data_IF_262578621562
#
_entry.id   IF_262578621562
#
_cell.length_a   1.000
_cell.length_b   1.000
_cell.length_c   1.000
_cell.angle_alpha   90.00
_cell.angle_beta   90.00
_cell.angle_gamma   90.00
#
_symmetry.space_group_name_H-M   'P 1'
#
loop_
_entity.id
_entity.type
_entity.pdbx_description
1 polymer ?
#
# COMPACT_ATOMS: atom_id res chain seq x y z
N UNK A 1 5.83 5.69 -38.41
CA UNK A 1 5.27 4.55 -38.34
C UNK A 1 4.02 5.35 -36.82
N UNK A 2 3.09 5.00 -37.24
CA UNK A 2 2.00 5.08 -36.03
C UNK A 2 1.83 4.03 -35.05
N UNK A 3 2.68 4.23 -34.18
CA UNK A 3 2.38 3.56 -32.65
C UNK A 3 1.38 3.72 -32.03
N UNK A 4 0.48 2.20 -32.60
CA UNK A 4 -0.67 1.77 -32.33
C UNK A 4 -0.27 1.72 -30.84
N UNK A 5 -0.88 2.56 -30.05
CA UNK A 5 -0.51 2.65 -28.46
C UNK A 5 -1.85 1.19 -27.80
N UNK A 6 -1.24 0.27 -26.84
CA UNK A 6 -2.34 -0.80 -26.56
C UNK A 6 -3.60 -0.09 -26.30
N UNK A 7 -4.71 -0.21 -26.60
CA UNK A 7 -5.49 0.12 -26.04
C UNK A 7 -5.67 0.07 -24.42
N UNK A 8 -5.49 -1.02 -23.90
CA UNK A 8 -5.46 -0.99 -22.65
C UNK A 8 -4.69 -0.62 -21.75
N UNK A 9 -3.64 -0.26 -22.25
CA UNK A 9 -2.56 0.47 -21.81
C UNK A 9 -3.61 1.85 -21.14
N UNK A 10 -3.72 2.59 -22.53
CA UNK A 10 -4.89 3.56 -22.62
C UNK A 10 -5.75 3.91 -21.50
N UNK A 11 -6.27 2.89 -21.55
CA UNK A 11 -7.85 2.48 -20.52
C UNK A 11 -7.58 2.89 -19.05
N UNK A 12 -6.28 2.09 -19.10
CA UNK A 12 -5.42 1.85 -17.50
C UNK A 12 -5.30 3.86 -17.11
N UNK A 13 -4.48 4.16 -18.00
CA UNK A 13 -3.97 5.46 -17.73
C UNK A 13 -5.48 6.40 -17.33
N UNK A 14 -6.69 6.26 -18.08
CA UNK A 14 -7.84 7.30 -18.09
C UNK A 14 -8.37 6.75 -16.88
N UNK A 15 -8.43 5.71 -16.37
CA UNK A 15 -9.09 5.15 -15.27
C UNK A 15 -7.97 5.73 -13.79
N UNK A 16 -6.91 5.64 -14.36
CA UNK A 16 -6.32 6.07 -12.73
C UNK A 16 -6.09 7.49 -12.70
N UNK A 17 -6.65 8.53 -13.84
CA UNK A 17 -6.35 9.94 -14.08
C UNK A 17 -7.65 10.47 -13.63
N UNK A 18 -8.64 10.00 -14.22
CA UNK A 18 -10.10 10.90 -14.06
C UNK A 18 -10.52 9.97 -13.17
N UNK A 19 -10.95 8.93 -13.06
CA UNK A 19 -11.93 8.18 -12.16
C UNK A 19 -10.98 7.67 -10.69
N UNK A 20 -9.68 7.27 -10.74
CA UNK A 20 -9.26 7.18 -9.29
C UNK A 20 -8.35 8.41 -8.92
N UNK A 21 -7.81 9.04 -10.22
CA UNK A 21 -6.97 10.41 -9.17
C UNK A 21 -7.99 12.07 -9.32
N UNK A 22 -9.80 11.54 -9.91
CA UNK A 22 -10.65 12.66 -10.44
C UNK A 22 -10.12 13.97 -10.22
N UNK A 23 -8.96 13.38 -11.60
CA UNK A 23 -8.38 15.01 -12.43
C UNK A 23 -9.65 15.32 -13.74
N UNK A 24 -9.58 16.66 -13.20
CA UNK A 24 -10.76 17.63 -14.04
C UNK A 24 -9.73 18.36 -15.04
N UNK A 25 -10.13 18.75 -16.20
CA UNK A 25 -9.69 19.28 -17.92
C UNK A 25 -9.81 20.57 -16.93
N UNK A 26 -10.37 20.65 -16.86
CA UNK A 26 -9.60 22.40 -16.17
C UNK A 26 -8.38 22.47 -15.09
N UNK A 27 -7.80 21.46 -14.71
CA UNK A 27 -6.75 21.20 -13.15
C UNK A 27 -5.29 20.90 -14.73
N UNK A 28 -4.32 21.41 -14.04
CA UNK A 28 -3.29 20.91 -14.29
C UNK A 28 -2.96 19.70 -13.78
N UNK A 29 -2.08 18.67 -14.21
CA UNK A 29 -1.39 17.58 -14.31
C UNK A 29 0.36 17.75 -13.64
N UNK A 30 0.53 16.91 -12.29
CA UNK A 30 2.32 17.17 -12.80
C UNK A 30 2.28 15.15 -12.01
N UNK A 31 3.52 14.76 -12.67
CA UNK A 31 3.92 13.28 -13.22
C UNK A 31 5.22 13.74 -12.69
N UNK A 32 5.30 12.74 -11.68
CA UNK A 32 7.10 12.37 -11.40
C UNK A 32 7.14 10.83 -12.03
N UNK A 33 8.14 10.47 -12.38
CA UNK A 33 9.15 9.60 -12.98
C UNK A 33 10.16 9.22 -12.45
N UNK A 34 10.98 8.07 -11.86
CA UNK A 34 12.37 7.89 -11.82
C UNK A 34 13.30 7.43 -13.34
N UNK A 35 14.44 8.04 -13.79
CA UNK A 35 14.59 7.24 -14.78
C UNK A 35 14.31 5.64 -15.03
N UNK A 36 13.64 4.88 -14.38
CA UNK A 36 13.31 3.64 -14.49
C UNK A 36 12.00 3.23 -15.08
N UNK A 37 11.31 4.21 -14.68
CA UNK A 37 9.91 4.42 -14.95
C UNK A 37 9.65 5.30 -16.00
N UNK A 38 10.79 5.99 -16.93
CA UNK A 38 10.64 6.88 -17.61
C UNK A 38 9.70 6.82 -18.19
N UNK A 39 9.65 5.58 -18.94
CA UNK A 39 8.98 4.96 -20.50
C UNK A 39 6.89 5.25 -19.90
N UNK A 40 7.15 4.72 -18.64
CA UNK A 40 5.85 4.43 -18.04
C UNK A 40 5.37 5.85 -18.06
N UNK A 41 5.94 6.81 -17.28
CA UNK A 41 5.89 8.57 -17.27
C UNK A 41 5.14 8.90 -18.66
N UNK A 42 6.05 8.64 -19.71
CA UNK A 42 5.85 9.41 -20.83
C UNK A 42 4.17 8.75 -21.05
N UNK A 43 4.04 7.77 -20.91
CA UNK A 43 2.66 7.58 -21.59
C UNK A 43 1.48 8.12 -20.83
N UNK A 44 2.00 8.32 -19.58
CA UNK A 44 1.18 9.00 -18.52
C UNK A 44 0.88 10.70 -18.84
N UNK A 45 1.88 11.19 -19.78
CA UNK A 45 1.98 12.13 -20.58
C UNK A 45 1.43 12.59 -21.70
N UNK A 46 1.86 11.32 -22.63
CA UNK A 46 0.81 11.44 -24.17
C UNK A 46 -0.49 11.20 -24.09
N UNK A 47 -1.21 10.43 -22.78
CA UNK A 47 -2.48 10.09 -23.18
C UNK A 47 -3.19 11.38 -22.04
N UNK A 48 -2.72 11.96 -21.45
CA UNK A 48 -3.10 13.20 -20.68
C UNK A 48 -2.98 14.43 -21.32
N UNK A 49 -2.06 14.35 -22.34
CA UNK A 49 -1.73 15.60 -23.35
C UNK A 49 -2.95 15.16 -24.49
N UNK A 50 -2.98 14.37 -24.28
CA UNK A 50 -4.29 14.13 -26.21
C UNK A 50 -5.57 14.44 -25.22
N UNK A 51 -5.96 14.46 -24.14
CA UNK A 51 -7.10 14.51 -23.43
C UNK A 51 -6.95 15.83 -23.36
N UNK A 52 -6.36 16.63 -23.83
CA UNK A 52 -6.46 18.41 -23.69
C UNK A 52 -6.09 18.82 -21.74
N UNK A 53 -5.63 17.88 -21.16
CA UNK A 53 -5.12 18.65 -19.56
C UNK A 53 -3.75 18.70 -19.97
N UNK A 54 -3.87 20.15 -18.88
CA UNK A 54 -2.52 20.95 -19.22
C UNK A 54 -1.28 19.95 -17.96
N UNK A 55 -0.18 19.06 -18.20
CA UNK A 55 0.62 18.54 -17.82
C UNK A 55 1.98 18.62 -17.92
N UNK A 56 2.64 18.49 -16.64
CA UNK A 56 4.30 18.55 -16.52
C UNK A 56 4.69 17.52 -16.00
N UNK A 57 5.93 16.82 -17.11
CA UNK A 57 5.95 15.43 -16.77
C UNK A 57 7.69 15.59 -15.91
N UNK A 58 8.03 15.06 -14.52
CA UNK A 58 9.60 15.62 -14.26
C UNK A 58 9.61 14.25 -13.76
N UNK A 59 11.00 14.08 -14.47
CA UNK A 59 12.01 13.15 -13.85
C UNK A 59 12.98 12.75 -12.95
N UNK A 60 13.46 12.00 -12.46
CA UNK A 60 14.19 12.29 -11.41
C UNK A 60 15.26 11.01 -11.27
N UNK A 61 16.14 11.05 -10.12
CA UNK A 61 16.81 10.02 -9.98
C UNK A 61 16.58 8.45 -9.31
N UNK A 62 16.26 7.37 -9.54
CA UNK A 62 15.97 6.61 -8.52
C UNK A 62 16.37 7.07 -6.94
N UNK A 63 15.45 7.26 -6.62
CA UNK A 63 15.26 6.94 -4.40
C UNK A 63 16.09 5.55 -4.16
N UNK A 64 16.62 5.85 -2.94
CA UNK A 64 17.12 4.70 -2.15
C UNK A 64 16.12 4.56 -1.12
N UNK A 65 15.48 5.10 -0.82
CA UNK A 65 14.84 4.92 0.54
C UNK A 65 12.83 5.43 0.10
N UNK A 66 11.69 4.52 0.94
CA UNK A 66 10.87 5.14 0.77
C UNK A 66 10.43 6.64 1.50
N UNK A 67 9.92 7.55 1.27
CA UNK A 67 9.57 8.67 2.00
C UNK A 67 10.89 9.77 2.10
N UNK A 68 11.80 9.19 1.69
CA UNK A 68 12.83 10.24 1.39
C UNK A 68 12.62 12.05 1.06
N UNK A 69 13.62 12.95 1.18
CA UNK A 69 13.29 14.19 0.72
C UNK A 69 13.77 14.32 -0.72
N UNK A 70 12.69 14.63 -1.29
CA UNK A 70 12.46 14.92 -2.97
C UNK A 70 13.69 15.96 -3.28
N UNK A 71 14.27 16.19 -4.61
CA UNK A 71 14.50 17.08 -5.10
C UNK A 71 14.42 18.55 -5.52
N UNK A 72 15.09 19.30 -4.76
CA UNK A 72 14.86 20.88 -5.28
C UNK A 72 13.55 20.98 -6.07
N UNK A 73 12.68 22.18 -6.32
CA UNK A 73 11.64 22.35 -7.61
C UNK A 73 10.52 21.38 -7.67
N UNK A 74 10.58 20.28 -6.92
CA UNK A 74 9.32 19.25 -7.47
C UNK A 74 8.14 19.83 -6.37
N UNK A 75 8.35 19.96 -4.85
CA UNK A 75 7.66 20.55 -4.71
C UNK A 75 6.71 21.36 -5.17
N UNK A 76 7.60 22.82 -5.77
CA UNK A 76 6.78 23.86 -6.59
C UNK A 76 5.81 23.35 -7.62
N UNK A 77 6.30 22.37 -8.17
CA UNK A 77 5.28 21.97 -9.47
C UNK A 77 4.37 20.94 -8.60
N UNK A 78 4.33 20.48 -7.21
CA UNK A 78 3.68 19.29 -7.36
C UNK A 78 2.37 20.67 -6.86
N UNK A 79 2.46 22.20 -5.80
CA UNK A 79 1.44 22.82 -5.51
C UNK A 79 1.29 23.48 -6.20
N UNK A 80 1.55 23.45 -7.75
CA UNK A 80 0.97 24.40 -8.85
C UNK A 80 -0.12 22.89 -9.78
N UNK A 81 -0.12 21.68 -9.33
CA UNK A 81 -0.90 20.88 -9.97
C UNK A 81 -2.35 20.49 -9.12
N UNK A 82 -3.30 20.17 -9.51
CA UNK A 82 -5.05 19.82 -8.96
C UNK A 82 -4.15 18.46 -8.84
N UNK A 83 -3.72 17.69 -9.26
CA UNK A 83 -3.07 16.35 -8.87
C UNK A 83 -2.26 16.08 -9.65
N UNK A 84 -1.13 14.71 -8.59
CA UNK A 84 0.24 15.02 -9.02
C UNK A 84 0.69 13.17 -9.24
N UNK A 85 0.73 12.19 -9.43
CA UNK A 85 0.91 11.00 -10.38
C UNK A 85 2.47 10.92 -9.78
N UNK A 86 3.00 9.81 -8.60
CA UNK A 86 3.92 9.29 -8.90
C UNK A 86 4.20 8.11 -9.32
N UNK A 87 4.88 8.16 -10.42
CA UNK A 87 5.27 6.54 -10.81
C UNK A 87 6.63 6.25 -10.87
N UNK A 88 7.37 5.89 -9.52
CA UNK A 88 8.76 5.44 -8.95
C UNK A 88 8.83 4.51 -8.43
N UNK A 89 9.94 3.90 -8.54
CA UNK A 89 10.12 2.80 -8.07
C UNK A 89 10.00 2.92 -6.53
N UNK A 90 10.52 3.56 -6.11
CA UNK A 90 10.14 3.90 -4.25
C UNK A 90 9.28 4.68 -3.92
N UNK A 91 8.59 4.44 -3.39
CA UNK A 91 7.38 5.46 -2.58
C UNK A 91 7.70 6.59 -2.20
N UNK A 92 6.84 8.25 -3.05
CA UNK A 92 7.49 8.74 -1.89
C UNK A 92 6.42 9.77 -1.34
N UNK A 93 4.68 8.59 -1.24
CA UNK A 93 3.95 9.02 -0.48
C UNK A 93 4.11 9.88 0.84
N UNK A 94 5.73 9.16 1.66
CA UNK A 94 4.94 9.91 2.58
C UNK A 94 6.41 10.87 2.53
N UNK A 95 7.28 11.29 1.73
CA UNK A 95 8.29 12.29 1.64
C UNK A 95 7.47 13.73 2.41
N UNK A 96 8.46 14.63 2.78
CA UNK A 96 7.87 16.02 3.27
C UNK A 96 7.37 16.68 2.92
N UNK A 97 8.16 16.79 1.50
CA UNK A 97 7.50 17.97 0.40
C UNK A 97 5.87 17.56 -0.14
N UNK A 98 5.69 15.69 -0.05
CA UNK A 98 4.67 15.71 -0.48
C UNK A 98 3.06 15.99 1.07
N UNK A 99 3.67 15.46 2.27
CA UNK A 99 3.08 16.00 3.19
C UNK A 99 2.79 16.96 3.19
N UNK A 100 3.52 18.43 2.90
CA UNK A 100 3.40 19.75 2.97
C UNK A 100 2.43 20.10 1.37
N UNK A 101 2.23 19.62 0.94
CA UNK A 101 1.84 19.64 -0.50
C UNK A 101 -0.17 19.39 -0.13
N UNK A 102 0.38 18.25 0.66
CA UNK A 102 -1.06 17.54 0.91
C UNK A 102 -2.12 18.22 1.88
N UNK A 103 -1.11 18.90 2.87
CA UNK A 103 -2.10 20.36 3.81
C UNK A 103 -2.16 21.21 3.20
N UNK A 104 -2.04 21.66 1.61
CA UNK A 104 -2.53 23.01 0.52
C UNK A 104 -4.00 21.93 -0.19
N UNK A 105 -4.46 21.17 0.24
CA UNK A 105 -5.29 20.14 -0.45
C UNK A 105 -5.45 19.61 -1.44
N UNK A 106 -3.79 19.39 -1.96
CA UNK A 106 -3.66 19.11 -3.44
C UNK A 106 -3.56 17.24 -3.36
N UNK A 107 -3.96 16.62 -4.42
CA UNK A 107 -3.95 15.97 -4.44
C UNK A 107 -2.97 14.36 -5.25
N UNK A 108 -2.79 13.44 -4.84
CA UNK A 108 -1.75 12.36 -4.89
C UNK A 108 -1.62 10.98 -4.84
N UNK A 109 -1.62 10.48 -6.07
CA UNK A 109 -1.53 9.19 -6.36
C UNK A 109 0.12 8.89 -6.22
N UNK A 110 0.13 7.74 -5.44
CA UNK A 110 1.92 6.77 -5.29
C UNK A 110 1.45 5.67 -5.78
N UNK A 111 2.14 5.25 -7.33
CA UNK A 111 2.41 4.19 -8.08
C UNK A 111 3.64 4.10 -7.83
N UNK A 112 3.68 3.40 -6.73
CA UNK A 112 5.43 2.57 -6.88
C UNK A 112 5.41 1.31 -7.42
N UNK A 113 6.82 0.74 -8.31
CA UNK A 113 6.92 -0.17 -9.10
C UNK A 113 5.45 -0.41 -9.70
N UNK A 114 4.90 0.72 -10.40
CA UNK A 114 4.01 0.00 -11.40
C UNK A 114 4.66 0.17 -12.53
N UNK A 115 4.12 -0.93 -13.06
CA UNK A 115 4.33 -1.40 -14.72
C UNK A 115 3.12 -1.45 -15.85
N UNK A 116 3.57 -1.46 -17.02
CA UNK A 116 2.72 -1.82 -18.39
C UNK A 116 1.93 -2.90 -17.78
N UNK A 117 2.04 -3.80 -17.15
CA UNK A 117 1.52 -5.24 -17.14
C UNK A 117 0.57 -4.63 -15.95
N UNK A 118 0.84 -4.25 -14.40
CA UNK A 118 0.22 -3.29 -13.75
C UNK A 118 -1.19 -2.60 -14.01
N UNK A 119 -0.60 -2.11 -14.91
CA UNK A 119 -1.51 -0.45 -15.74
C UNK A 119 -2.75 -1.04 -16.55
N UNK A 120 -2.35 -2.55 -16.50
CA UNK A 120 -3.76 -4.04 -17.63
C UNK A 120 -4.09 -4.45 -16.23
N UNK A 121 -4.58 -4.67 -15.29
CA UNK A 121 -4.55 -5.71 -14.53
C UNK A 121 -5.92 -4.97 -14.10
N UNK A 122 -6.87 -6.17 -14.11
CA UNK A 122 -8.14 -6.09 -13.39
C UNK A 122 -8.45 -5.51 -12.55
N UNK A 123 -7.84 -5.61 -11.50
CA UNK A 123 -7.63 -5.21 -10.37
C UNK A 123 -7.93 -3.25 -10.31
N UNK A 124 -7.08 -2.79 -11.42
CA UNK A 124 -7.40 -0.97 -11.88
C UNK A 124 -9.10 -0.99 -11.94
N UNK A 125 -9.78 -2.15 -12.74
CA UNK A 125 -10.80 -1.69 -12.99
C UNK A 125 -12.04 -2.29 -11.95
N UNK A 126 -11.42 -2.11 -10.03
CA UNK A 126 -12.32 -2.64 -9.40
C UNK A 126 -13.34 -1.72 -9.43
N UNK A 127 -14.56 -2.61 -8.41
CA UNK A 127 -15.65 -1.14 -8.00
C UNK A 127 -15.34 -0.28 -6.82
N UNK A 128 -13.71 0.26 -6.80
CA UNK A 128 -13.50 1.68 -5.84
C UNK A 128 -14.93 2.10 -4.63
N UNK A 129 -15.87 2.36 -5.27
CA UNK A 129 -16.94 2.77 -4.35
C UNK A 129 -17.44 1.95 -3.13
N UNK A 130 -17.77 0.76 -3.88
CA UNK A 130 -18.40 -0.23 -3.54
C UNK A 130 -17.63 -0.76 -2.10
N UNK A 131 -16.09 -0.93 -2.90
CA UNK A 131 -14.98 -2.01 -2.00
C UNK A 131 -14.53 -0.38 -1.16
N UNK A 132 -14.54 0.84 -1.08
CA UNK A 132 -14.03 1.50 -0.12
C UNK A 132 -15.16 1.66 1.09
N UNK A 133 -16.12 1.42 0.86
CA UNK A 133 -17.35 1.72 1.87
C UNK A 133 -16.96 0.55 2.97
N UNK A 134 -17.16 -0.70 2.12
CA UNK A 134 -16.80 -2.01 2.87
C UNK A 134 -15.16 -1.81 3.89
N UNK A 135 -14.28 -1.37 3.54
CA UNK A 135 -12.91 -1.05 3.83
C UNK A 135 -13.35 0.27 5.07
N UNK A 136 -14.13 0.87 4.78
CA UNK A 136 -14.41 2.13 5.44
C UNK A 136 -14.90 1.67 6.96
N UNK A 137 -16.00 0.76 7.00
CA UNK A 137 -16.78 -0.03 7.76
C UNK A 137 -15.94 -0.97 8.95
N UNK A 138 -15.14 -1.52 8.33
CA UNK A 138 -13.94 -2.49 8.75
C UNK A 138 -13.23 -1.37 9.76
N UNK A 139 -13.00 -0.53 8.87
CA UNK A 139 -11.99 1.06 9.77
C UNK A 139 -12.67 1.07 10.89
N UNK A 140 -13.62 1.81 11.09
CA UNK A 140 -14.74 2.13 12.20
C UNK A 140 -14.61 1.20 13.03
N UNK A 141 -14.84 -0.24 12.98
CA UNK A 141 -15.03 -1.50 13.62
C UNK A 141 -13.36 -1.93 14.55
N UNK A 142 -12.18 -1.60 13.77
CA UNK A 142 -10.96 -1.45 13.73
C UNK A 142 -10.93 -0.09 15.28
N UNK A 143 -11.05 1.19 14.81
CA UNK A 143 -11.24 2.29 15.78
C UNK A 143 -12.04 2.20 17.08
N UNK A 144 -12.67 1.29 16.74
CA UNK A 144 -13.78 1.50 18.13
C UNK A 144 -13.28 0.12 18.90
N UNK A 145 -12.63 -0.89 18.46
CA UNK A 145 -11.76 -2.00 18.97
C UNK A 145 -11.15 -1.81 20.17
N UNK A 146 -10.53 -2.69 20.79
CA UNK A 146 -9.80 -2.90 21.66
C UNK A 146 -8.48 -3.92 21.23
N UNK A 147 -8.69 -4.89 21.08
CA UNK A 147 -8.39 -6.07 20.64
C UNK A 147 -8.75 -6.56 19.36
N UNK A 148 -7.58 -7.46 19.01
CA UNK A 148 -8.15 -8.48 17.97
C UNK A 148 -7.70 -9.66 17.87
N UNK A 149 -8.22 -11.05 17.28
CA UNK A 149 -7.94 -12.19 17.57
C UNK A 149 -7.55 -12.57 16.35
N UNK A 150 -6.75 -13.16 15.59
CA UNK A 150 -6.53 -13.74 14.11
C UNK A 150 -6.21 -15.58 14.19
N UNK A 151 -6.85 -15.92 13.35
CA UNK A 151 -6.62 -17.71 13.32
C UNK A 151 -6.69 -17.62 12.22
N UNK A 152 -5.13 -19.01 11.78
CA UNK A 152 -5.86 -18.99 10.38
C UNK A 152 -5.54 -20.71 10.17
N UNK A 153 -6.16 -21.48 9.53
CA UNK A 153 -6.04 -22.89 8.95
C UNK A 153 -4.57 -23.30 8.87
N UNK A 154 -3.59 -22.68 8.90
CA UNK A 154 -2.75 -22.61 8.33
C UNK A 154 -1.71 -22.78 9.97
N UNK A 155 -2.44 -22.44 10.53
CA UNK A 155 -1.88 -22.14 11.81
C UNK A 155 -1.43 -20.81 12.41
N UNK A 156 -1.74 -19.77 12.21
CA UNK A 156 -1.34 -18.27 12.83
C UNK A 156 -2.56 -18.45 13.53
N UNK A 157 -2.03 -17.85 14.84
CA UNK A 157 -3.14 -17.72 15.98
C UNK A 157 -1.86 -15.99 16.68
N UNK A 158 -2.94 -15.11 16.56
CA UNK A 158 -2.31 -13.96 16.83
C UNK A 158 -3.12 -12.54 17.37
N UNK A 159 -2.17 -12.75 18.94
CA UNK A 159 -3.79 -11.20 19.89
C UNK A 159 -2.52 -10.03 19.66
N UNK A 160 -3.39 -9.38 18.87
CA UNK A 160 -3.24 -7.74 19.29
C UNK A 160 -3.69 -6.89 19.74
N UNK A 161 -3.42 -5.71 20.77
CA UNK A 161 -4.06 -4.76 21.23
C UNK A 161 -4.04 -3.69 20.58
N UNK A 162 -5.32 -3.17 20.47
CA UNK A 162 -5.35 -1.71 19.16
C UNK A 162 -6.13 -0.71 20.16
N UNK A 163 -6.30 -1.03 21.43
CA UNK A 163 -6.50 0.62 22.07
C UNK A 163 -6.39 2.17 21.94
N UNK A 164 -7.27 2.37 21.69
CA UNK A 164 -6.44 3.73 21.65
C UNK A 164 -5.99 4.31 20.23
N UNK A 165 -6.06 2.90 19.19
CA UNK A 165 -5.52 3.35 17.68
C UNK A 165 -6.72 4.30 16.76
N UNK A 166 -6.53 5.02 16.16
CA UNK A 166 -7.75 4.99 14.96
C UNK A 166 -6.86 4.23 13.63
N UNK A 167 -7.44 3.65 12.91
CA UNK A 167 -7.44 2.33 11.83
C UNK A 167 -7.55 3.89 10.74
N UNK A 168 -6.41 3.30 10.06
CA UNK A 168 -6.59 4.16 8.37
C UNK A 168 -7.31 3.32 7.38
N UNK A 169 -7.82 4.16 6.32
CA UNK A 169 -8.54 3.39 5.72
C UNK A 169 -7.80 4.30 4.07
N UNK A 170 -7.62 3.31 3.33
CA UNK A 170 -7.27 3.67 1.69
C UNK A 170 -7.97 3.11 0.94
N UNK A 171 -8.73 4.26 0.19
CA UNK A 171 -9.70 3.36 -0.72
C UNK A 171 -9.39 3.26 -2.26
N UNK A 172 -7.78 3.62 -2.59
CA UNK A 172 -7.56 3.29 -3.82
C UNK A 172 -7.45 4.72 -4.83
N UNK A 173 -8.65 5.47 -4.12
CA UNK A 173 -8.86 6.69 -4.75
C UNK A 173 -8.58 7.54 -4.02
N UNK A 174 -8.80 9.67 -4.90
CA UNK A 174 -8.48 10.35 -4.54
C UNK A 174 -9.47 11.60 -5.02
N UNK A 175 -10.33 12.11 -3.90
CA UNK A 175 -11.22 13.32 -3.89
C UNK A 175 -10.66 14.65 -3.24
N UNK A 176 -11.69 15.26 -3.26
CA UNK A 176 -11.64 16.57 -2.18
C UNK A 176 -11.06 16.54 -0.79
N UNK A 177 -11.61 15.21 -0.20
CA UNK A 177 -11.62 15.11 1.76
C UNK A 177 -10.18 13.85 1.41
N UNK A 178 -10.02 12.97 0.51
CA UNK A 178 -9.13 11.93 0.51
C UNK A 178 -7.77 12.62 -0.27
N UNK A 179 -7.08 12.94 0.20
CA UNK A 179 -5.85 13.77 -0.79
C UNK A 179 -4.46 12.18 -0.99
N UNK A 180 -4.42 11.45 -0.96
CA UNK A 180 -3.62 9.99 -0.97
C UNK A 180 -4.21 9.10 -1.41
N UNK A 181 -3.95 8.39 -2.28
CA UNK A 181 -3.96 6.87 -2.92
C UNK A 181 -3.06 6.51 -3.88
N UNK A 182 -3.13 5.23 -3.34
CA UNK A 182 -2.34 4.14 -4.10
C UNK A 182 -2.70 3.25 -4.38
N UNK A 183 -3.69 3.38 -5.92
CA UNK A 183 -4.47 1.89 -6.08
C UNK A 183 -3.44 1.16 -6.74
N UNK A 184 -3.69 -0.33 -7.27
CA UNK A 184 -4.60 -0.59 -7.15
C UNK A 184 -5.52 -1.09 -5.65
N UNK A 185 -4.13 -0.83 -4.64
CA UNK A 185 -4.45 -0.61 -3.64
C UNK A 185 -5.78 -0.53 -2.40
N UNK A 186 -6.55 -1.07 -2.37
CA UNK A 186 -8.22 -0.80 -1.04
C UNK A 186 -7.88 -1.85 0.04
N UNK A 187 -7.51 -0.82 0.80
CA UNK A 187 -7.53 -1.34 1.87
C UNK A 187 -7.78 -0.86 3.80
N UNK A 188 -7.66 -1.23 4.54
CA UNK A 188 -7.67 -1.13 5.83
C UNK A 188 -6.80 -1.48 6.75
N UNK A 189 -6.15 -0.57 7.53
CA UNK A 189 -5.15 -0.62 8.37
C UNK A 189 -5.17 -0.13 9.68
N UNK A 190 -4.28 -0.49 10.57
CA UNK A 190 -4.52 -0.08 11.85
C UNK A 190 -2.71 -0.66 12.81
N UNK A 191 -2.58 0.33 13.55
CA UNK A 191 -1.21 0.24 13.96
C UNK A 191 -1.32 -0.30 15.46
N UNK A 192 -1.07 -1.88 15.61
CA UNK A 192 -1.19 -2.44 17.29
C UNK A 192 -0.23 -1.44 17.99
N UNK A 193 -0.66 -1.67 19.59
CA UNK A 193 0.49 -1.41 20.35
C UNK A 193 1.45 -2.13 20.28
N UNK A 194 2.74 -1.76 20.12
CA UNK A 194 4.48 -1.36 20.09
C UNK A 194 4.75 -2.88 20.77
N UNK A 195 4.13 -2.92 21.91
CA UNK A 195 4.72 -4.02 23.31
C UNK A 195 3.69 -5.59 23.35
N UNK A 196 2.32 -5.42 22.63
CA UNK A 196 1.18 -5.79 23.53
C UNK A 196 0.79 -7.10 21.90
N UNK A 197 1.35 -6.79 21.31
CA UNK A 197 1.12 -8.45 20.22
C UNK A 197 1.98 -9.24 20.71
N UNK A 198 1.50 -10.76 20.74
CA UNK A 198 1.77 -12.09 20.96
C UNK A 198 1.07 -13.07 20.55
N UNK A 199 2.02 -14.24 19.38
CA UNK A 199 1.91 -15.48 19.19
C UNK A 199 2.16 -15.78 17.81
N UNK A 200 1.96 -16.32 16.76
CA UNK A 200 2.24 -17.29 16.32
C UNK A 200 1.75 -16.46 14.51
N UNK A 201 2.37 -16.02 13.29
CA UNK A 201 2.22 -16.07 11.99
C UNK A 201 2.83 -16.80 10.89
N UNK A 202 2.11 -17.36 10.45
CA UNK A 202 1.82 -18.76 9.77
C UNK A 202 2.25 -17.35 7.87
N UNK A 203 3.02 -17.29 7.46
CA UNK A 203 2.82 -16.54 6.91
C UNK A 203 2.96 -17.59 5.00
N UNK A 204 1.88 -17.36 4.26
CA UNK A 204 1.53 -18.45 3.27
C UNK A 204 1.28 -17.69 2.03
N UNK A 205 0.91 -16.34 2.21
CA UNK A 205 0.92 -15.53 0.74
C UNK A 205 2.00 -15.11 -0.07
N UNK A 206 2.68 -14.12 0.47
CA UNK A 206 3.80 -13.30 -0.25
C UNK A 206 4.49 -12.38 0.95
N UNK A 207 5.94 -11.69 0.72
CA UNK A 207 6.28 -10.82 1.47
C UNK A 207 6.77 -10.15 0.22
N UNK A 208 6.18 -8.80 -0.27
CA UNK A 208 6.33 -8.10 -1.25
C UNK A 208 7.99 -7.17 -1.03
N UNK A 209 9.27 -7.88 -1.34
CA UNK A 209 10.56 -7.88 -2.02
C UNK A 209 10.91 -8.25 -2.55
N UNK A 210 12.02 -7.02 -3.44
CA UNK A 210 12.60 -8.14 -4.62
C UNK A 210 12.97 -9.47 -4.66
N UNK A 211 13.53 -9.17 -3.51
CA UNK A 211 14.24 -10.95 -3.61
C UNK A 211 13.33 -12.39 -3.01
N UNK A 212 11.94 -12.19 -2.42
CA UNK A 212 11.44 -12.88 -2.12
C UNK A 212 9.80 -13.11 -3.09
N UNK A 213 9.09 -12.13 -2.46
CA UNK A 213 7.87 -11.98 -3.81
C UNK A 213 6.71 -13.00 -2.72
N UNK A 214 5.97 -13.62 -4.14
CA UNK A 214 4.98 -14.86 -3.59
C UNK A 214 5.65 -15.85 -3.11
N UNK A 215 5.35 -16.50 -1.87
CA UNK A 215 5.99 -17.69 -1.02
C UNK A 215 5.46 -19.39 -1.56
N UNK A 216 6.04 -19.75 -2.24
CA UNK A 216 6.04 -21.50 -2.74
C UNK A 216 5.64 -22.34 -1.33
N UNK A 217 6.23 -21.87 -0.27
CA UNK A 217 6.10 -22.46 1.20
C UNK A 217 5.77 -21.60 2.20
N UNK A 218 5.30 -22.08 3.19
CA UNK A 218 4.84 -20.97 4.38
C UNK A 218 7.02 -20.71 5.24
N UNK A 219 6.41 -19.25 5.58
CA UNK A 219 7.35 -18.65 6.65
C UNK A 219 6.81 -18.53 8.08
N UNK A 220 6.95 -19.36 9.21
CA UNK A 220 6.06 -18.78 10.09
C UNK A 220 7.31 -18.20 11.35
N UNK A 221 6.71 -17.00 11.76
CA UNK A 221 7.55 -15.51 12.28
C UNK A 221 6.49 -15.84 14.19
N UNK A 222 7.24 -15.75 14.89
CA UNK A 222 6.78 -16.19 16.23
C UNK A 222 7.26 -14.87 16.84
N UNK A 223 5.83 -14.03 17.55
CA UNK A 223 5.71 -13.22 17.68
C UNK A 223 5.58 -12.86 19.68
N UNK A 224 6.49 -12.25 20.01
CA UNK A 224 6.81 -11.80 21.15
C UNK A 224 6.27 -10.51 22.29
N UNK A 225 5.79 -9.84 22.84
CA UNK A 225 5.96 -8.55 23.29
C UNK A 225 6.10 -7.30 22.22
N UNK A 226 5.09 -7.90 20.54
CA UNK A 226 5.14 -6.87 19.61
C UNK A 226 6.44 -7.63 18.47
N UNK A 227 7.31 -7.87 19.11
CA UNK A 227 8.26 -8.44 17.93
C UNK A 227 8.58 -9.34 17.52
N UNK A 228 9.04 -9.86 16.73
CA UNK A 228 9.75 -11.18 16.00
C UNK A 228 11.24 -11.56 16.66
N UNK A 229 10.79 -12.72 17.49
CA UNK A 229 11.64 -13.09 18.55
C UNK A 229 12.55 -14.64 17.50
N UNK A 230 11.52 -15.27 16.78
CA UNK A 230 12.13 -16.37 16.17
C UNK A 230 11.15 -16.12 14.37
N UNK A 231 12.39 -16.44 12.96
CA UNK A 231 12.15 -17.21 11.96
C UNK A 231 11.82 -18.89 11.74
N UNK A 232 11.19 -19.17 10.94
CA UNK A 232 11.26 -20.80 10.54
C UNK A 232 10.68 -20.60 8.76
N UNK A 233 11.35 -21.48 8.09
CA UNK A 233 11.04 -22.12 6.86
C UNK A 233 12.01 -22.14 6.43
N UNK A 234 11.84 -22.04 4.49
CA UNK A 234 12.51 -21.74 3.45
C UNK A 234 14.02 -21.51 4.06
N UNK A 235 14.88 -21.64 4.13
CA UNK A 235 16.51 -21.25 4.65
C UNK A 235 17.17 -19.63 3.59
N UNK A 236 16.73 -19.89 2.90
CA UNK A 236 17.25 -18.23 1.73
C UNK A 236 16.03 -17.75 1.95
N UNK A 237 15.06 -17.89 2.13
CA UNK A 237 13.92 -16.69 2.90
C UNK A 237 14.53 -16.07 3.93
N UNK A 238 14.68 -17.28 4.85
CA UNK A 238 14.97 -16.89 6.22
C UNK A 238 16.42 -16.13 6.01
N UNK A 239 17.17 -16.66 5.37
CA UNK A 239 18.80 -15.79 5.09
C UNK A 239 18.68 -14.18 4.49
N UNK A 240 17.54 -14.14 4.10
CA UNK A 240 17.59 -12.84 3.31
C UNK A 240 16.81 -11.95 4.70
N UNK A 241 15.41 -12.69 5.37
CA UNK A 241 14.63 -11.43 6.76
C UNK A 241 15.88 -11.39 7.07
N UNK A 242 16.69 -12.56 8.42
CA UNK A 242 18.05 -11.99 8.70
C UNK A 242 18.73 -11.31 8.56
N UNK A 243 19.07 -10.75 7.42
CA UNK A 243 19.99 -9.84 6.76
C UNK A 243 19.23 -8.12 7.16
N UNK A 244 17.93 -8.20 7.02
CA UNK A 244 17.38 -7.08 7.05
C UNK A 244 16.61 -6.77 8.38
N UNK A 245 16.78 -7.81 9.35
CA UNK A 245 16.22 -7.32 10.74
C UNK A 245 17.95 -7.54 11.72
N UNK A 246 18.45 -7.86 11.13
CA UNK A 246 19.79 -8.17 12.13
C UNK A 246 20.29 -6.45 12.38
N UNK A 247 20.82 -6.54 13.28
CA UNK A 247 20.94 -5.72 14.84
C UNK A 247 19.89 -3.78 14.21
N UNK A 248 18.87 -4.38 13.93
CA UNK A 248 17.28 -3.33 13.82
C UNK A 248 16.52 -3.74 14.31
N UNK A 249 16.77 -3.68 16.01
CA UNK A 249 15.54 -4.15 16.87
C UNK A 249 14.30 -3.44 16.42
N UNK A 250 14.10 -1.95 15.88
CA UNK A 250 13.02 -1.50 15.60
C UNK A 250 12.38 -1.66 14.53
N UNK A 251 13.31 -2.61 13.44
CA UNK A 251 12.61 -3.20 12.57
C UNK A 251 11.82 -4.28 12.77
N UNK A 252 11.90 -5.16 13.82
CA UNK A 252 11.50 -6.14 14.30
C UNK A 252 9.67 -6.01 15.46
N UNK A 253 9.35 -4.54 15.46
CA UNK A 253 8.32 -4.09 15.52
C UNK A 253 7.05 -4.73 14.78
N UNK A 254 5.99 -4.58 15.07
CA UNK A 254 4.66 -5.29 14.46
C UNK A 254 4.64 -3.93 14.82
N UNK A 255 4.28 -2.94 13.29
CA UNK A 255 3.64 -1.75 13.40
C UNK A 255 2.53 -1.76 12.81
N UNK A 256 2.02 -2.60 12.05
CA UNK A 256 0.63 -2.81 11.44
C UNK A 256 0.23 -3.99 11.37
N UNK A 257 -1.39 -3.51 11.09
CA UNK A 257 -1.88 -5.23 10.51
C UNK A 257 -3.35 -4.04 9.88
N UNK A 258 -3.37 -4.88 8.89
CA UNK A 258 -3.81 -4.45 7.65
C UNK A 258 -5.33 -5.87 6.97
N UNK A 259 -5.59 -5.32 6.17
CA UNK A 259 -6.75 -6.04 5.05
C UNK A 259 -7.39 -5.67 4.11
N UNK A 260 -6.77 -6.51 3.09
CA UNK A 260 -7.32 -6.02 1.53
C UNK A 260 -8.86 -6.47 1.07
N UNK A 261 -9.21 -5.18 0.29
CA UNK A 261 -10.74 -5.21 -0.03
C UNK A 261 -10.42 -5.66 -1.69
N UNK A 262 -9.58 -5.47 -2.36
CA UNK A 262 -9.50 -5.54 -4.32
C UNK A 262 -10.08 -6.83 -4.35
N UNK A 263 -11.00 -7.38 -4.90
CA UNK A 263 -11.58 -8.71 -4.94
C UNK A 263 -11.49 -8.88 -6.57
N UNK A 264 -10.45 -8.06 -7.08
CA UNK A 264 -9.86 -8.05 -8.64
C UNK A 264 -8.30 -8.56 -8.67
N UNK A 265 -7.79 -8.50 -7.29
CA UNK A 265 -6.47 -8.20 -6.98
C UNK A 265 -6.13 -9.83 -6.96
N UNK A 266 -4.59 -10.28 -7.21
CA UNK A 266 -4.42 -11.98 -6.70
C UNK A 266 -3.11 -11.76 -6.48
N UNK A 267 -2.69 -12.61 -5.25
CA UNK A 267 -1.39 -12.19 -4.47
C UNK A 267 -0.14 -12.40 -5.84
N UNK A 268 0.70 -11.93 -6.14
CA UNK A 268 1.66 -11.77 -6.88
C UNK A 268 3.00 -11.06 -6.40
N UNK A 269 3.55 -10.64 -5.44
CA UNK A 269 4.91 -10.31 -4.99
C UNK A 269 4.88 -8.65 -4.78
N UNK A 270 3.57 -8.23 -5.36
CA UNK A 270 3.88 -6.74 -5.80
C UNK A 270 2.80 -5.90 -4.52
N UNK A 271 3.59 -5.12 -4.22
CA UNK A 271 2.99 -4.45 -2.82
C UNK A 271 1.45 -4.44 -2.89
N UNK A 272 1.25 -3.04 -3.96
CA UNK A 272 0.24 -2.70 -3.69
C UNK A 272 -1.28 -3.51 -4.44
N UNK A 273 -0.99 -4.44 -4.75
CA UNK A 273 -1.60 -5.75 -5.43
C UNK A 273 -2.49 -6.83 -3.98
N UNK A 274 -0.79 -6.81 -3.50
CA UNK A 274 -0.74 -8.32 -2.21
C UNK A 274 -1.60 -7.62 -1.19
N UNK A 275 -1.48 -6.30 -0.63
CA UNK A 275 -1.37 -5.79 0.50
C UNK A 275 -3.23 -5.44 0.36
N UNK A 276 -3.84 -4.64 -0.70
CA UNK A 276 -5.28 -4.52 -1.43
C UNK A 276 -5.60 -5.90 -1.95
N UNK A 277 -4.97 -7.06 -1.67
CA UNK A 277 -6.14 -8.19 -1.94
C UNK A 277 -7.13 -8.65 -1.59
N UNK A 278 -8.25 -8.76 -2.03
CA UNK A 278 -9.77 -9.26 -0.65
C UNK A 278 -9.27 -10.83 -0.11
N UNK A 279 -9.39 -10.66 1.08
CA UNK A 279 -9.25 -12.41 1.36
C UNK A 279 -7.58 -12.53 1.89
N UNK A 280 -7.25 -11.21 2.24
CA UNK A 280 -5.42 -11.84 2.45
C UNK A 280 -5.94 -10.78 4.04
N UNK A 281 -4.73 -10.76 4.98
CA UNK A 281 -4.23 -9.91 6.08
C UNK A 281 -2.89 -9.46 5.22
N UNK A 282 -2.15 -8.25 5.83
CA UNK A 282 -0.90 -7.93 6.09
C UNK A 282 -0.95 -7.57 7.30
N UNK A 283 0.69 -7.52 7.85
CA UNK A 283 1.27 -7.83 9.14
C UNK A 283 3.14 -6.97 8.51
N UNK A 284 2.61 -5.44 8.99
CA UNK A 284 3.77 -4.54 8.43
C UNK A 284 4.91 -4.53 9.87
N UNK A 285 6.29 -4.79 9.25
CA UNK A 285 7.16 -4.71 10.31
C UNK A 285 8.16 -3.63 10.01
N UNK A 286 8.32 -2.94 11.23
CA UNK A 286 9.09 -1.48 11.44
C UNK A 286 8.28 -0.39 11.62
N UNK A 287 8.72 1.19 10.80
CA UNK A 287 8.06 2.22 11.52
C UNK A 287 6.44 2.21 10.98
N UNK A 288 5.82 2.70 12.22
CA UNK A 288 4.26 2.97 12.27
C UNK A 288 3.80 4.17 12.90
N UNK A 289 4.91 5.37 12.61
CA UNK A 289 4.53 7.06 12.64
C UNK A 289 3.31 7.09 12.05
N UNK A 290 3.26 6.93 10.54
CA UNK A 290 2.52 7.26 9.77
C UNK A 290 1.15 6.90 9.91
N UNK A 291 0.93 6.06 10.63
CA UNK A 291 0.06 4.95 10.79
C UNK A 291 -0.63 5.22 12.47
N UNK A 292 -0.59 6.69 13.30
CA UNK A 292 -0.53 6.68 14.64
C UNK A 292 0.24 5.92 15.73
N UNK A 293 1.21 5.10 15.14
CA UNK A 293 2.28 4.61 16.28
C UNK A 293 3.59 5.61 16.80
N UNK A 294 4.01 4.60 17.85
CA UNK A 294 5.85 5.55 17.99
C UNK A 294 6.71 5.15 17.92
N UNK A 295 6.97 3.46 16.88
CA UNK A 295 7.77 3.16 16.60
C UNK A 295 8.53 3.77 15.22
N UNK A 296 9.68 4.67 15.28
CA UNK A 296 10.45 5.04 14.34
C UNK A 296 11.38 4.43 13.47
N UNK A 297 11.42 4.14 12.53
CA UNK A 297 12.10 3.11 11.64
C UNK A 297 12.66 3.84 10.23
N UNK A 298 13.30 3.46 9.43
CA UNK A 298 13.91 3.76 8.13
C UNK A 298 13.30 2.43 7.23
N UNK A 299 12.14 1.23 7.88
CA UNK A 299 12.18 0.05 7.25
C UNK A 299 10.74 0.04 7.77
N UNK A 300 10.13 -0.66 6.65
CA UNK A 300 8.91 -0.96 7.15
C UNK A 300 8.48 -2.59 5.83
N UNK A 301 8.45 -3.64 5.84
CA UNK A 301 8.11 -4.85 5.38
C UNK A 301 6.98 -5.66 5.86
N UNK A 302 5.68 -5.70 4.90
CA UNK A 302 5.01 -6.64 4.51
C UNK A 302 4.96 -7.48 4.56
N UNK A 303 4.07 -8.53 5.23
CA UNK A 303 4.05 -9.93 5.04
C UNK A 303 2.37 -10.58 4.78
N UNK A 304 2.39 -10.81 3.78
CA UNK A 304 0.46 -11.23 3.13
C UNK A 304 0.10 -12.70 3.74
N UNK A 305 -0.88 -12.77 4.44
CA UNK A 305 -1.25 -14.26 4.90
C UNK A 305 -2.98 -14.68 4.26
N UNK A 306 -3.05 -15.32 3.79
CA UNK A 306 -4.38 -15.75 3.35
C UNK A 306 -5.34 -15.88 4.51
N UNK A 307 -6.29 -14.37 4.52
CA UNK A 307 -7.50 -14.55 5.70
C UNK A 307 -8.56 -15.67 5.97
N UNK A 308 -8.43 -15.76 6.90
CA UNK A 308 -9.79 -17.08 7.64
C UNK A 308 -10.38 -16.36 8.68
N UNK A 309 -10.34 -16.27 9.71
CA UNK A 309 -11.34 -15.50 10.97
C UNK A 309 -10.27 -14.64 11.69
N UNK A 310 -11.08 -13.88 11.72
CA UNK A 310 -10.68 -12.56 12.69
C UNK A 310 -11.80 -12.29 13.52
N UNK A 311 -11.24 -11.53 14.46
CA UNK A 311 -12.71 -11.34 16.40
C UNK A 311 -11.75 -9.97 16.09
N UNK A 312 -13.01 -8.89 16.77
CA UNK A 312 -12.24 -7.68 17.59
C UNK A 312 -13.62 -7.54 19.10
N UNK A 313 -12.56 -7.14 19.82
CA UNK A 313 -12.95 -7.47 21.32
C UNK A 313 -13.92 -8.82 21.53
N UNK A 314 -13.45 -10.43 21.29
CA UNK A 314 -13.97 -11.58 21.09
C UNK A 314 -15.22 -11.52 19.95
N UNK A 315 -15.76 -10.46 18.91
CA UNK A 315 -16.30 -10.94 18.66
C UNK A 315 -16.24 -11.35 17.13
N UNK A 316 -16.45 -12.44 16.34
CA UNK A 316 -16.10 -12.84 14.99
C UNK A 316 -16.60 -11.96 13.70
N UNK A 317 -15.62 -11.32 13.25
CA UNK A 317 -15.88 -10.25 11.73
C UNK A 317 -16.22 -11.52 10.81
N UNK A 318 -17.28 -11.15 10.32
CA UNK A 318 -17.84 -11.97 8.72
C UNK A 318 -17.13 -11.07 7.67
N UNK A 319 -16.00 -11.36 7.01
CA UNK A 319 -15.16 -11.17 6.37
C UNK A 319 -15.75 -11.82 4.50
N UNK A 320 -16.62 -12.60 4.64
CA UNK A 320 -17.15 -12.75 3.31
C UNK A 320 -18.35 -12.07 2.33
N UNK A 321 -18.81 -11.18 3.55
CA UNK A 321 -19.43 -9.93 3.25
C UNK A 321 -19.20 -9.39 2.12
N UNK A 322 -18.88 -9.70 0.94
CA UNK A 322 -18.12 -9.04 -0.42
C UNK A 322 -19.12 -8.88 -1.57
N UNK A 323 -20.73 -10.05 -1.19
CA UNK A 323 -21.71 -10.01 -2.64
C UNK A 323 -22.59 -10.26 -1.41
N UNK A 324 -23.18 -8.93 -1.19
CA UNK A 324 -24.57 -8.37 -1.46
C UNK A 324 -24.45 -7.12 -1.68
#
# INVERSE_FOLDING_TARGET
MKNNLDINLIDGVKIILFQLGNLKKSESLCIISDTNTKNLGELFENVSRKMKVKTTHKIIKPLTNHGQNLPIGLEETMKNSGLTVALTNTSIAHSPQRIRVGLLGKRFLSLPDYSFNLLKHPAIKADYKILAEKAKKMSNILTNGNSVHIITSNGTDLNLEITNRNSNYAPGFVNNDILLGSPPDIETNIAPLETKTNGKIVVDGSIPHAKIGKLESPIILTIKNGKIVKFEGNKKIISVLEKLFTHKPKNKILGEFGLGFNNKAKLCGIMLLDEGCFGTFHFGFGSNILLGGINKSDFHLDFVIHANQLSVDGKIINLKHGNN
#
